data_IF_627438764933
#
_entry.id   IF_627438764933
#
_cell.length_a   1.000
_cell.length_b   1.000
_cell.length_c   1.000
_cell.angle_alpha   90.00
_cell.angle_beta   90.00
_cell.angle_gamma   90.00
#
_symmetry.space_group_name_H-M   'P 1'
#
loop_
_entity.id
_entity.type
_entity.pdbx_description
1 polymer ?
#
# COMPACT_ATOMS: atom_id res chain seq x y z
N UNK A 1 -18.95 -37.57 8.01
CA UNK A 1 -17.52 -37.38 7.78
C UNK A 1 -16.50 -38.33 9.01
N UNK A 2 -15.65 -39.51 8.07
CA UNK A 2 -14.74 -39.76 9.42
C UNK A 2 -13.40 -39.23 10.04
N UNK A 3 -12.96 -40.06 10.62
CA UNK A 3 -11.91 -39.03 11.54
C UNK A 3 -10.36 -39.05 10.18
N UNK A 4 -10.40 -39.54 8.88
CA UNK A 4 -9.27 -39.49 8.34
C UNK A 4 -10.00 -38.35 7.11
N UNK A 5 -11.03 -38.03 7.25
CA UNK A 5 -11.74 -37.09 6.12
C UNK A 5 -11.41 -35.48 7.01
N UNK A 6 -11.74 -36.03 8.51
CA UNK A 6 -11.72 -34.67 8.97
C UNK A 6 -10.40 -34.33 9.41
N UNK A 7 -9.09 -35.02 9.64
CA UNK A 7 -7.61 -34.37 9.74
C UNK A 7 -7.65 -33.98 8.28
N UNK A 8 -7.54 -34.92 7.14
CA UNK A 8 -7.15 -33.96 5.75
C UNK A 8 -7.73 -32.67 5.94
N UNK A 9 -9.24 -33.05 6.06
CA UNK A 9 -10.19 -30.51 5.96
C UNK A 9 -9.06 -29.79 6.65
N UNK A 10 -8.74 -30.38 8.07
CA UNK A 10 -7.77 -29.02 8.97
C UNK A 10 -6.41 -28.90 8.32
N UNK A 11 -5.64 -29.75 8.11
CA UNK A 11 -4.58 -30.10 7.44
C UNK A 11 -4.33 -29.38 6.36
N UNK A 12 -5.44 -29.36 5.53
CA UNK A 12 -5.71 -27.98 4.02
C UNK A 12 -5.86 -27.13 4.60
N UNK A 13 -6.74 -26.29 5.88
CA UNK A 13 -7.04 -25.51 6.25
C UNK A 13 -5.36 -24.95 7.10
N UNK A 14 -4.80 -25.55 7.20
CA UNK A 14 -3.47 -25.31 8.03
C UNK A 14 -2.74 -24.68 7.43
N UNK A 15 -2.22 -25.51 6.21
CA UNK A 15 -1.38 -25.39 4.65
C UNK A 15 -1.39 -23.71 4.39
N UNK A 16 -3.00 -24.06 4.11
CA UNK A 16 -3.65 -22.50 3.44
C UNK A 16 -3.62 -21.29 4.39
N UNK A 17 -3.82 -21.70 5.57
CA UNK A 17 -3.32 -20.18 6.46
C UNK A 17 -2.03 -20.30 6.85
N UNK A 18 -1.46 -20.90 6.73
CA UNK A 18 0.10 -20.95 6.62
C UNK A 18 1.06 -19.86 5.55
N UNK A 19 0.17 -20.41 4.03
CA UNK A 19 1.02 -19.55 3.11
C UNK A 19 0.63 -17.98 3.23
N UNK A 20 -0.52 -18.06 3.36
CA UNK A 20 -1.33 -16.57 3.96
C UNK A 20 -0.46 -15.57 4.75
N UNK A 21 -0.14 -16.12 5.95
CA UNK A 21 0.70 -15.72 6.91
C UNK A 21 1.89 -15.13 6.14
N UNK A 22 2.80 -15.88 5.11
CA UNK A 22 3.64 -15.94 4.34
C UNK A 22 3.88 -14.54 3.96
N UNK A 23 3.02 -14.68 2.71
CA UNK A 23 2.54 -13.69 1.82
C UNK A 23 2.51 -12.29 2.72
N UNK A 24 1.46 -12.57 3.52
CA UNK A 24 1.26 -11.01 4.62
C UNK A 24 2.65 -10.48 5.08
N UNK A 25 3.16 -11.87 5.59
CA UNK A 25 4.66 -10.89 6.12
C UNK A 25 5.43 -10.74 4.78
N UNK A 26 5.49 -11.06 4.35
CA UNK A 26 6.56 -10.31 2.92
C UNK A 26 5.74 -9.31 2.78
N UNK A 27 4.90 -9.07 2.06
CA UNK A 27 4.29 -7.63 1.80
C UNK A 27 3.92 -6.93 2.78
N UNK A 28 3.91 -7.12 4.01
CA UNK A 28 4.08 -5.49 5.32
C UNK A 28 5.42 -5.59 5.24
N UNK A 29 6.74 -6.43 5.11
CA UNK A 29 8.01 -5.93 5.38
C UNK A 29 8.27 -4.64 3.86
N UNK A 30 7.69 -4.75 2.91
CA UNK A 30 7.78 -4.12 1.66
C UNK A 30 7.79 -2.99 2.20
N UNK A 31 5.69 -3.08 2.40
CA UNK A 31 5.43 -1.50 2.94
C UNK A 31 6.35 -1.12 3.67
N UNK A 32 6.63 -1.68 4.96
CA UNK A 32 7.50 -1.08 6.04
C UNK A 32 8.67 0.03 5.20
N UNK A 33 9.50 -1.06 4.30
CA UNK A 33 10.33 -0.38 3.94
C UNK A 33 10.39 0.43 2.82
N UNK A 34 9.02 0.58 2.34
CA UNK A 34 8.22 2.04 1.44
C UNK A 34 7.78 3.06 1.88
N UNK A 35 7.67 2.88 3.22
CA UNK A 35 6.88 4.51 3.70
C UNK A 35 7.57 5.52 4.14
N UNK A 36 9.18 5.67 4.09
CA UNK A 36 10.07 6.90 3.66
C UNK A 36 9.53 6.61 2.53
N UNK A 37 9.26 6.95 1.48
CA UNK A 37 9.73 6.91 0.18
C UNK A 37 7.92 7.65 0.30
N UNK A 38 7.30 6.81 1.03
CA UNK A 38 5.68 7.26 1.05
C UNK A 38 5.66 8.69 1.32
N UNK A 39 6.51 8.56 2.61
CA UNK A 39 6.46 10.13 3.68
C UNK A 39 7.25 11.15 2.35
N UNK A 40 8.22 11.00 1.50
CA UNK A 40 8.87 12.32 0.92
C UNK A 40 8.24 12.50 0.13
N UNK A 41 6.94 11.61 -0.84
CA UNK A 41 6.25 12.07 -2.00
C UNK A 41 5.55 12.83 -1.45
N UNK A 42 4.35 12.26 0.25
CA UNK A 42 3.61 13.33 0.34
C UNK A 42 4.27 14.74 0.88
N UNK A 43 5.19 14.80 1.39
CA UNK A 43 5.73 15.91 2.17
C UNK A 43 6.05 17.02 1.05
N UNK A 44 6.80 16.23 -0.46
CA UNK A 44 6.76 17.22 -1.96
C UNK A 44 5.37 17.61 -1.91
N UNK A 45 4.62 16.49 -2.27
CA UNK A 45 3.37 16.91 -2.81
C UNK A 45 2.32 18.19 -2.39
N UNK A 46 2.93 18.08 -0.94
CA UNK A 46 2.22 19.45 0.29
C UNK A 46 2.83 20.68 0.18
N UNK A 47 4.05 20.92 -0.39
CA UNK A 47 5.39 21.89 -0.37
C UNK A 47 5.46 22.83 -1.50
N UNK A 48 6.01 24.12 -1.21
CA UNK A 48 5.94 24.81 -2.21
C UNK A 48 7.10 24.71 -3.36
N UNK A 49 7.79 23.93 -2.83
CA UNK A 49 8.72 23.26 -4.26
C UNK A 49 8.05 22.05 -5.80
N UNK A 50 6.83 21.70 -4.95
CA UNK A 50 5.78 21.01 -5.95
C UNK A 50 5.16 22.44 -6.78
N UNK A 51 4.75 22.99 -6.37
CA UNK A 51 3.66 23.82 -6.90
C UNK A 51 4.56 24.99 -7.91
N UNK A 52 6.39 25.26 -7.56
CA UNK A 52 7.08 25.77 -8.23
C UNK A 52 7.73 24.54 -9.50
N UNK A 53 7.60 23.25 -9.50
CA UNK A 53 7.83 22.36 -10.34
C UNK A 53 6.34 22.40 -11.29
N UNK A 54 5.03 22.56 -10.88
CA UNK A 54 4.01 22.98 -11.39
C UNK A 54 4.19 23.45 -12.64
N UNK A 55 4.44 25.10 -12.11
CA UNK A 55 4.47 26.00 -12.91
C UNK A 55 6.06 25.87 -14.07
N UNK A 56 7.21 25.28 -13.70
CA UNK A 56 8.15 25.15 -14.57
C UNK A 56 7.97 24.22 -15.28
N UNK A 57 6.91 23.24 -15.07
CA UNK A 57 6.34 22.02 -16.55
C UNK A 57 5.42 22.85 -17.30
N UNK A 58 4.51 23.96 -16.84
CA UNK A 58 3.97 24.46 -17.93
C UNK A 58 4.68 25.46 -18.67
N UNK A 59 5.82 25.56 -19.05
CA UNK A 59 6.52 26.79 -19.57
C UNK A 59 6.92 25.74 -20.77
N UNK A 60 6.95 27.07 -21.94
CA UNK A 60 6.67 26.20 -23.28
C UNK A 60 8.10 25.49 -23.75
N UNK A 61 9.19 26.00 -23.23
CA UNK A 61 10.56 25.47 -23.80
C UNK A 61 10.65 23.85 -22.50
N UNK A 62 9.66 23.25 -21.71
CA UNK A 62 9.17 22.53 -20.65
C UNK A 62 10.01 20.99 -21.75
N UNK A 63 10.85 20.12 -21.50
CA UNK A 63 11.04 19.42 -21.94
C UNK A 63 9.64 17.93 -22.46
N UNK A 64 9.13 17.57 -23.76
CA UNK A 64 7.69 17.03 -24.17
C UNK A 64 7.89 15.39 -23.68
N UNK A 65 9.09 14.83 -23.50
CA UNK A 65 9.69 13.44 -23.22
C UNK A 65 10.14 13.37 -21.87
N UNK A 66 9.98 14.29 -20.62
CA UNK A 66 9.70 13.95 -19.00
C UNK A 66 8.14 13.95 -18.34
N UNK A 67 7.73 12.84 -18.05
CA UNK A 67 6.67 12.42 -17.74
C UNK A 67 6.29 12.86 -16.45
N UNK A 68 5.76 14.03 -16.32
CA UNK A 68 4.81 14.65 -15.03
C UNK A 68 4.12 14.19 -14.53
N UNK A 69 3.50 12.64 -14.17
CA UNK A 69 2.50 12.20 -13.69
C UNK A 69 2.58 12.25 -12.37
N UNK A 70 3.61 12.78 -11.86
CA UNK A 70 3.50 13.32 -10.00
C UNK A 70 3.10 14.74 -10.04
N UNK A 71 3.25 15.43 -10.86
CA UNK A 71 2.58 16.81 -11.03
C UNK A 71 1.10 17.14 -11.72
N UNK A 72 0.60 16.05 -11.81
CA UNK A 72 -1.10 15.96 -11.54
C UNK A 72 -1.68 16.44 -10.50
N UNK A 73 -2.73 16.66 -10.35
CA UNK A 73 -3.60 16.92 -9.23
C UNK A 73 -3.88 15.65 -8.82
N UNK A 74 -4.28 14.64 -9.28
CA UNK A 74 -4.99 13.41 -8.81
C UNK A 74 -4.32 12.33 -8.17
N UNK A 75 -2.96 12.29 -8.94
CA UNK A 75 -2.75 10.98 -8.76
C UNK A 75 -2.11 10.94 -7.51
N UNK A 76 -1.48 11.93 -6.65
CA UNK A 76 -0.51 11.63 -5.34
C UNK A 76 -1.92 12.07 -4.48
N UNK A 77 -2.67 12.72 -5.09
CA UNK A 77 -4.06 12.79 -3.91
C UNK A 77 -4.46 11.37 -3.41
N UNK A 78 -4.84 10.60 -4.80
CA UNK A 78 -5.45 9.34 -4.31
C UNK A 78 -4.77 8.27 -3.86
N UNK A 79 -3.26 8.45 -4.61
CA UNK A 79 -2.55 7.24 -3.25
C UNK A 79 -2.47 7.39 -2.22
N UNK A 80 -2.64 9.03 -1.77
CA UNK A 80 -2.56 9.51 -0.26
C UNK A 80 -3.99 8.55 0.35
N UNK A 81 -4.84 9.25 -0.10
CA UNK A 81 -6.69 8.70 0.22
C UNK A 81 -6.24 6.96 0.55
N UNK A 82 -6.21 6.05 -0.50
CA UNK A 82 -6.18 4.87 -0.88
C UNK A 82 -4.47 4.43 0.35
N UNK A 83 -3.59 5.05 0.51
CA UNK A 83 -3.06 4.57 1.67
C UNK A 83 -3.66 4.87 2.97
N UNK A 84 -4.35 5.84 3.52
CA UNK A 84 -5.08 6.35 4.96
C UNK A 84 -6.14 4.99 4.60
N UNK A 85 -6.99 4.59 3.76
CA UNK A 85 -7.91 3.93 3.81
C UNK A 85 -7.56 2.32 4.12
N UNK A 86 -6.35 1.56 3.50
CA UNK A 86 -5.92 0.19 3.69
C UNK A 86 -5.33 0.60 4.66
N UNK A 87 -4.47 1.77 5.88
CA UNK A 87 -4.06 1.77 7.33
C UNK A 87 -5.42 1.30 7.77
N UNK A 88 -6.24 1.78 7.65
CA UNK A 88 -7.61 1.67 8.95
C UNK A 88 -7.99 0.00 8.21
N UNK A 89 -7.87 -0.13 7.14
CA UNK A 89 -8.77 -1.94 7.09
C UNK A 89 -7.57 -2.70 7.62
N UNK A 90 -6.14 -2.56 7.35
CA UNK A 90 -5.36 -3.22 8.21
C UNK A 90 -5.73 -3.30 10.13
N UNK A 91 -5.75 -2.12 10.49
CA UNK A 91 -6.05 -2.23 12.02
C UNK A 91 -7.32 -3.11 12.04
N UNK A 92 -7.96 -2.52 11.41
CA UNK A 92 -9.84 -3.52 11.53
C UNK A 92 -9.06 -5.07 11.44
N UNK A 93 -8.82 -5.33 10.56
CA UNK A 93 -8.46 -6.88 10.51
C UNK A 93 -7.35 -7.23 11.38
N UNK A 94 -6.24 -6.53 11.72
CA UNK A 94 -5.60 -7.11 12.96
C UNK A 94 -6.61 -7.34 14.34
N UNK A 95 -7.22 -6.06 14.41
CA UNK A 95 -8.17 -6.10 15.72
C UNK A 95 -9.38 -7.42 15.33
N UNK A 96 -9.39 -7.88 14.59
CA UNK A 96 -10.55 -9.29 14.34
C UNK A 96 -9.10 -10.39 14.54
N UNK A 97 -8.58 -10.76 14.17
CA UNK A 97 -7.37 -11.68 14.55
C UNK A 97 -7.09 -11.59 15.61
N UNK A 98 -6.74 -11.05 16.39
CA UNK A 98 -6.35 -10.50 17.72
C UNK A 98 -7.28 -11.22 18.67
N UNK A 99 -8.80 -11.19 18.29
CA UNK A 99 -10.26 -11.91 18.94
C UNK A 99 -10.51 -13.07 19.60
N UNK A 100 -9.80 -13.44 17.92
CA UNK A 100 -9.73 -15.23 18.01
C UNK A 100 -8.57 -16.16 18.70
N UNK A 101 -8.17 -15.52 19.04
CA UNK A 101 -6.59 -15.78 20.34
C UNK A 101 -7.27 -16.08 21.82
#
# INVERSE_FOLDING_TARGET
>A
MTPIERIQEMEGHLNAYQGLIEELEACLQRVEAGQSRYIALRDYYTSQVYMDDVELSNQPDFPEEVYCGVLSEDAVYDLLDEHYQKAVEMLDLATKMLKER
#
